data_IF_910461284197
#
_entry.id   IF_910461284197
#
_cell.length_a   1.000
_cell.length_b   1.000
_cell.length_c   1.000
_cell.angle_alpha   90.00
_cell.angle_beta   90.00
_cell.angle_gamma   90.00
#
_symmetry.space_group_name_H-M   'P 1'
#
loop_
_entity.id
_entity.type
_entity.pdbx_description
1 polymer ?
#
# COMPACT_ATOMS: atom_id res chain seq x y z
N UNK A 1 -30.05 -7.29 3.44
CA UNK A 1 -28.89 -7.99 4.03
C UNK A 1 -28.09 -8.36 2.63
N UNK A 2 -28.38 -8.85 1.40
CA UNK A 2 -27.40 -9.14 0.60
C UNK A 2 -26.62 -7.91 0.06
N UNK A 3 -27.75 -6.93 -0.07
CA UNK A 3 -27.21 -5.41 -0.29
C UNK A 3 -26.34 -4.67 0.45
N UNK A 4 -26.57 -4.56 1.28
CA UNK A 4 -25.64 -4.15 2.55
C UNK A 4 -24.35 -4.78 2.85
N UNK A 5 -24.16 -6.37 2.10
CA UNK A 5 -22.33 -6.61 2.04
C UNK A 5 -22.04 -6.21 1.07
N UNK A 6 -22.72 -6.04 -0.29
CA UNK A 6 -22.79 -5.65 -1.57
C UNK A 6 -22.05 -4.22 -0.89
N UNK A 7 -22.86 -3.13 -0.78
CA UNK A 7 -22.35 -1.59 -0.03
C UNK A 7 -21.39 -2.15 0.50
N UNK A 8 -21.22 -2.57 1.66
CA UNK A 8 -19.60 -2.68 2.63
C UNK A 8 -18.40 -3.29 1.77
N UNK A 9 -18.76 -4.33 1.02
CA UNK A 9 -17.66 -4.91 -0.04
C UNK A 9 -16.84 -3.40 -0.78
N UNK A 10 -18.39 -3.21 -1.34
CA UNK A 10 -17.67 -1.86 -2.36
C UNK A 10 -16.61 -1.27 -1.17
N UNK A 11 -17.15 -0.28 -0.33
CA UNK A 11 -16.57 1.19 0.63
C UNK A 11 -15.32 0.40 0.84
N UNK A 12 -14.61 -0.98 1.40
CA UNK A 12 -13.08 -1.73 1.44
C UNK A 12 -12.89 -2.13 0.21
N UNK A 13 -13.46 -2.01 -0.47
CA UNK A 13 -12.27 -1.79 -2.13
C UNK A 13 -11.85 -0.58 -2.14
N UNK A 14 -13.00 0.54 -1.68
CA UNK A 14 -12.69 1.46 -2.39
C UNK A 14 -11.43 2.20 -1.38
N UNK A 15 -11.72 1.59 -0.04
CA UNK A 15 -10.61 1.95 1.45
C UNK A 15 -8.98 1.14 0.43
N UNK A 16 -8.87 0.24 0.23
CA UNK A 16 -8.00 -0.72 -0.27
C UNK A 16 -7.18 0.31 -1.16
N UNK A 17 -7.83 0.13 -2.13
CA UNK A 17 -7.78 1.14 -3.49
C UNK A 17 -6.93 2.51 -3.04
N UNK A 18 -7.66 3.30 -2.02
CA UNK A 18 -6.99 4.75 -1.80
C UNK A 18 -6.07 4.63 -0.89
N UNK A 19 -5.78 3.14 -0.25
CA UNK A 19 -4.61 3.04 0.63
C UNK A 19 -3.01 2.47 -0.04
N UNK A 20 -3.45 2.17 -1.35
CA UNK A 20 -2.68 1.56 -2.57
C UNK A 20 -2.05 2.82 -3.27
N UNK A 21 -3.03 3.94 -3.34
CA UNK A 21 -2.69 5.24 -4.27
C UNK A 21 -2.11 5.91 -3.16
N UNK A 22 -2.30 6.18 -2.08
CA UNK A 22 -1.65 7.19 -1.05
C UNK A 22 -0.22 6.95 -0.64
N UNK A 23 -0.11 5.50 -0.73
CA UNK A 23 1.01 4.58 -0.88
C UNK A 23 2.09 4.74 -1.57
N UNK A 24 1.16 4.97 -3.34
CA UNK A 24 2.16 5.31 -4.49
C UNK A 24 2.61 6.67 -4.22
N UNK A 25 1.49 7.65 -4.35
CA UNK A 25 1.85 8.71 -4.67
C UNK A 25 2.99 9.19 -3.01
N UNK A 26 2.91 8.62 -1.86
CA UNK A 26 3.86 8.88 -0.61
C UNK A 26 5.34 8.60 -1.42
N UNK A 27 5.78 7.04 -2.20
CA UNK A 27 7.03 6.08 -2.59
C UNK A 27 7.54 7.02 -3.90
N UNK A 28 6.05 8.20 -4.73
CA UNK A 28 6.29 8.98 -5.56
C UNK A 28 7.34 10.13 -4.79
N UNK A 29 6.77 10.69 -3.88
CA UNK A 29 7.28 11.99 -3.37
C UNK A 29 8.84 11.64 -2.74
N UNK A 30 9.21 10.42 -2.10
CA UNK A 30 10.32 10.09 -1.27
C UNK A 30 11.33 10.10 -2.77
N UNK A 31 10.74 9.26 -3.87
CA UNK A 31 11.77 9.47 -5.10
C UNK A 31 12.20 10.57 -5.46
N UNK A 32 11.24 11.92 -5.72
CA UNK A 32 11.74 13.13 -6.00
C UNK A 32 12.52 13.71 -5.14
N UNK A 33 11.90 13.58 -3.59
CA UNK A 33 12.57 14.48 -2.69
C UNK A 33 14.62 13.87 -2.41
N UNK A 34 14.49 12.68 -3.29
CA UNK A 34 15.77 11.74 -2.91
C UNK A 34 16.53 12.67 -3.91
N UNK A 35 15.89 12.33 -5.49
CA UNK A 35 16.67 13.34 -6.58
C UNK A 35 16.70 14.32 -6.37
N UNK A 36 15.64 15.39 -5.74
CA UNK A 36 16.46 16.57 -6.14
C UNK A 36 17.24 17.41 -4.76
N UNK A 37 17.91 16.64 -4.08
CA UNK A 37 18.64 16.60 -2.70
C UNK A 37 19.83 15.92 -3.40
N UNK A 38 20.04 14.90 -4.44
CA UNK A 38 20.98 14.58 -5.43
C UNK A 38 21.34 15.47 -5.61
N UNK A 39 20.46 16.10 -6.73
CA UNK A 39 21.00 17.34 -7.74
C UNK A 39 21.83 18.09 -6.67
N UNK A 40 21.11 18.59 -5.69
CA UNK A 40 21.76 19.64 -4.69
C UNK A 40 23.00 19.27 -4.41
N UNK A 41 23.34 17.91 -4.35
CA UNK A 41 24.72 17.58 -3.74
C UNK A 41 25.87 17.49 -4.97
N UNK A 42 25.26 16.77 -5.53
CA UNK A 42 26.18 16.76 -7.32
C UNK A 42 26.41 18.71 -7.72
N UNK A 43 25.43 19.52 -7.64
CA UNK A 43 25.94 21.10 -7.75
C UNK A 43 26.93 21.92 -6.66
N UNK A 44 26.79 21.23 -5.59
CA UNK A 44 28.00 21.39 -4.17
C UNK A 44 29.50 20.40 -4.93
N UNK A 45 30.29 21.74 -4.86
CA UNK A 45 31.68 21.81 -5.45
C UNK A 45 32.55 20.12 -4.75
N UNK A 46 32.35 19.52 -3.89
CA UNK A 46 32.78 18.21 -3.43
C UNK A 46 33.61 17.54 -4.79
N UNK A 47 34.38 16.73 -4.77
CA UNK A 47 35.04 15.80 -5.58
C UNK A 47 34.15 14.88 -6.54
N UNK A 48 34.07 15.05 -7.63
CA UNK A 48 32.84 14.03 -8.56
C UNK A 48 32.57 12.41 -8.14
N UNK A 49 33.87 12.14 -7.33
CA UNK A 49 34.01 10.60 -6.96
C UNK A 49 33.13 9.96 -6.18
N UNK A 50 33.11 11.25 -5.33
CA UNK A 50 32.58 10.47 -3.69
C UNK A 50 30.71 11.31 -3.84
N UNK A 51 30.69 12.66 -4.14
CA UNK A 51 29.37 12.87 -4.64
C UNK A 51 28.44 11.85 -5.48
N UNK A 52 29.05 11.27 -6.53
CA UNK A 52 28.45 10.44 -7.10
C UNK A 52 27.69 8.91 -6.26
N UNK A 53 28.72 8.49 -5.21
CA UNK A 53 28.72 7.62 -4.74
C UNK A 53 27.33 7.85 -3.83
N UNK A 54 27.53 8.82 -3.14
CA UNK A 54 26.48 9.74 -2.34
C UNK A 54 25.23 9.71 -2.93
N UNK A 55 25.19 10.00 -3.97
CA UNK A 55 23.81 10.20 -4.97
C UNK A 55 23.00 8.59 -4.88
N UNK A 56 24.24 7.91 -5.32
CA UNK A 56 23.85 6.46 -6.03
C UNK A 56 22.49 5.71 -4.27
N UNK A 57 23.84 6.10 -3.43
CA UNK A 57 23.34 5.65 -2.19
C UNK A 57 22.05 6.31 -1.61
N UNK A 58 21.15 7.41 -1.85
CA UNK A 58 20.72 7.78 -1.64
C UNK A 58 19.14 7.69 -2.33
N UNK A 59 19.50 7.58 -3.44
CA UNK A 59 18.96 6.91 -5.05
C UNK A 59 18.44 5.30 -4.37
N UNK A 60 19.56 4.84 -4.09
CA UNK A 60 19.03 3.39 -3.58
C UNK A 60 18.07 3.34 -2.52
N UNK A 61 18.94 3.62 -1.34
CA UNK A 61 17.78 3.77 0.44
C UNK A 61 16.57 4.37 -0.10
N UNK A 62 15.80 5.56 -0.76
CA UNK A 62 14.64 5.18 -1.09
C UNK A 62 14.16 4.63 -2.26
N UNK A 63 14.64 4.09 -2.97
CA UNK A 63 14.03 3.36 -3.94
C UNK A 63 13.50 1.96 -2.52
N UNK A 64 14.65 1.67 -1.95
CA UNK A 64 14.32 0.53 -1.01
C UNK A 64 12.83 0.90 -0.37
N UNK A 65 13.60 1.98 0.53
CA UNK A 65 11.98 2.74 1.24
C UNK A 65 10.83 2.64 0.28
N UNK A 66 10.40 3.39 -0.84
CA UNK A 66 9.25 3.28 -1.60
C UNK A 66 8.95 1.92 -1.93
N UNK A 67 10.15 1.02 -2.23
CA UNK A 67 9.60 -0.29 -2.13
C UNK A 67 8.90 -1.36 -0.90
N UNK A 68 9.29 -0.84 0.30
CA UNK A 68 8.85 -1.53 1.58
C UNK A 68 7.37 -0.69 1.97
N UNK A 69 7.62 0.36 1.61
CA UNK A 69 6.36 1.41 1.39
C UNK A 69 4.74 0.49 0.99
N UNK A 70 4.90 0.52 -0.52
CA UNK A 70 4.58 -0.60 -1.36
C UNK A 70 3.96 -2.13 -1.01
N UNK A 71 4.70 -2.78 -0.37
CA UNK A 71 5.20 -3.95 -0.23
C UNK A 71 3.81 -4.00 1.62
N UNK A 72 4.28 -3.16 2.11
CA UNK A 72 3.50 -3.08 3.26
C UNK A 72 1.87 -2.44 3.18
N UNK A 73 1.72 -1.60 2.58
CA UNK A 73 0.16 -0.74 2.01
C UNK A 73 0.08 -2.47 1.11
N UNK A 74 0.32 -3.51 -0.12
CA UNK A 74 0.19 -4.23 -0.48
C UNK A 74 -0.59 -5.39 0.51
N UNK A 75 0.61 -6.03 1.61
CA UNK A 75 0.05 -6.41 2.91
C UNK A 75 -1.25 -6.41 3.67
N UNK A 76 -1.19 -5.04 4.06
CA UNK A 76 -2.88 -4.35 4.92
C UNK A 76 -3.48 -4.24 3.83
N UNK A 77 -3.64 -4.29 2.84
CA UNK A 77 -4.86 -4.30 1.64
C UNK A 77 -5.34 -5.84 1.28
N UNK A 78 -4.58 -6.73 1.58
CA UNK A 78 -4.39 -8.05 1.39
C UNK A 78 -5.39 -8.72 2.95
N UNK A 79 -4.47 -8.52 3.90
CA UNK A 79 -5.09 -8.52 5.39
C UNK A 79 -6.89 -8.27 5.54
N UNK A 80 -7.27 -6.97 4.74
CA UNK A 80 -8.07 -6.30 5.12
C UNK A 80 -9.52 -7.18 4.14
N UNK A 81 -8.68 -7.56 2.89
CA UNK A 81 -9.64 -8.31 2.19
C UNK A 81 -10.02 -9.98 2.45
N UNK A 82 -8.65 -10.50 3.47
CA UNK A 82 -8.73 -11.73 4.05
C UNK A 82 -9.75 -11.16 5.45
N UNK A 83 -9.76 -10.82 5.79
CA UNK A 83 -10.53 -10.42 6.94
C UNK A 83 -12.20 -10.58 6.71
N UNK A 84 -12.64 -9.44 5.31
CA UNK A 84 -13.96 -9.41 4.82
C UNK A 84 -14.26 -11.02 4.41
N UNK A 85 -13.49 -11.72 3.68
CA UNK A 85 -13.86 -12.96 2.69
C UNK A 85 -14.35 -13.51 4.30
N UNK A 86 -13.55 -13.80 5.66
CA UNK A 86 -13.58 -14.61 6.41
C UNK A 86 -15.23 -14.39 7.25
N UNK A 87 -15.48 -12.54 7.39
CA UNK A 87 -16.93 -12.56 7.58
C UNK A 87 -18.20 -12.79 6.73
N UNK A 88 -18.07 -12.96 5.31
CA UNK A 88 -18.68 -12.89 4.56
C UNK A 88 -19.04 -14.85 4.52
N UNK A 89 -18.22 -15.73 4.68
CA UNK A 89 -18.36 -16.65 4.68
C UNK A 89 -18.98 -17.28 5.87
N UNK A 90 -18.87 -16.16 7.19
CA UNK A 90 -19.90 -16.44 8.36
C UNK A 90 -20.88 -15.98 8.33
N UNK A 91 -21.30 -14.76 7.69
CA UNK A 91 -22.93 -14.53 7.49
C UNK A 91 -23.35 -15.57 6.17
N UNK A 92 -23.16 -16.03 5.49
CA UNK A 92 -23.48 -16.58 4.50
C UNK A 92 -24.06 -18.18 4.84
N UNK A 93 -22.69 -18.73 5.99
CA UNK A 93 -23.03 -19.79 6.88
C UNK A 93 -24.27 -19.55 7.55
N UNK A 94 -24.50 -19.11 8.27
CA UNK A 94 -25.57 -18.27 9.06
C UNK A 94 -26.92 -18.18 8.52
N UNK A 95 -27.17 -17.58 7.27
CA UNK A 95 -28.10 -17.46 6.65
C UNK A 95 -28.51 -19.04 5.90
N UNK A 96 -27.27 -19.60 5.60
CA UNK A 96 -28.08 -21.12 5.13
C UNK A 96 -28.42 -21.97 6.22
N UNK A 97 -27.89 -22.33 7.31
CA UNK A 97 -28.95 -22.72 8.61
C UNK A 97 -29.74 -21.97 9.00
N UNK A 98 -29.91 -20.47 9.33
CA UNK A 98 -31.31 -20.08 9.37
C UNK A 98 -32.55 -20.32 8.05
N UNK A 99 -32.15 -20.94 7.21
CA UNK A 99 -33.05 -20.93 5.82
C UNK A 99 -33.03 -22.90 5.95
N UNK A 100 -32.39 -23.37 6.05
CA UNK A 100 -32.34 -25.53 6.32
C UNK A 100 -33.03 -25.59 7.71
N UNK A 101 -33.34 -24.75 9.04
CA UNK A 101 -34.35 -25.14 10.11
C UNK A 101 -33.24 -25.50 10.64
N UNK A 102 -32.11 -25.21 10.85
CA UNK A 102 -30.99 -26.56 11.74
C UNK A 102 -30.59 -24.84 12.31
N UNK A 103 -31.12 -24.44 13.58
CA UNK A 103 -30.49 -23.90 14.86
C UNK A 103 -30.05 -24.85 16.00
#
# INVERSE_FOLDING_TARGET
MAEEIISTIKKIEAEAEKVLEDAKAKATEVIIKAKDEANKIQSSALSVGTVNKECEKLVSDAKAQAEKIVEDAKAKAEAIKGEVAKRVDQIVKRVANTIVGVD
#
